data_IF_089834709732
#
_entry.id   IF_089834709732
#
_cell.length_a   1.000
_cell.length_b   1.000
_cell.length_c   1.000
_cell.angle_alpha   90.00
_cell.angle_beta   90.00
_cell.angle_gamma   90.00
#
_symmetry.space_group_name_H-M   'P 1'
#
loop_
_entity.id
_entity.type
_entity.pdbx_description
1 polymer ?
#
# COMPACT_ATOMS: atom_id res chain seq x y z
N UNK A 1 0.90 -9.12 17.71
CA UNK A 1 0.40 -9.34 16.02
C UNK A 1 1.41 -10.70 16.28
N UNK A 2 0.26 -11.58 15.98
CA UNK A 2 0.39 -13.29 15.61
C UNK A 2 1.23 -13.14 14.51
N UNK A 3 2.21 -13.35 14.14
CA UNK A 3 2.93 -13.82 12.73
C UNK A 3 2.28 -15.38 12.08
N UNK A 4 2.04 -14.68 11.21
CA UNK A 4 1.22 -15.45 10.32
C UNK A 4 1.92 -16.55 9.77
N UNK A 5 1.65 -17.94 9.94
CA UNK A 5 1.91 -19.48 10.08
C UNK A 5 1.70 -19.66 8.98
N UNK A 6 2.81 -20.30 8.17
CA UNK A 6 3.49 -20.85 7.02
C UNK A 6 3.98 -22.42 7.12
N UNK A 7 2.89 -22.96 5.97
CA UNK A 7 3.60 -24.48 6.13
C UNK A 7 4.99 -24.60 5.34
N UNK A 8 6.00 -25.36 5.96
CA UNK A 8 7.24 -25.99 5.40
C UNK A 8 7.13 -27.10 4.59
N UNK A 9 8.15 -27.81 4.16
CA UNK A 9 8.09 -28.77 3.72
C UNK A 9 7.70 -29.68 4.13
N UNK A 10 8.46 -30.00 5.20
CA UNK A 10 7.90 -31.12 6.50
C UNK A 10 6.79 -30.85 6.74
N UNK A 11 6.12 -30.05 6.86
CA UNK A 11 4.64 -29.88 7.20
C UNK A 11 4.48 -29.36 8.37
N UNK A 12 5.96 -28.42 8.95
CA UNK A 12 5.85 -27.83 10.20
C UNK A 12 5.62 -26.18 9.74
N UNK A 13 4.67 -25.67 10.69
CA UNK A 13 4.46 -24.13 11.20
C UNK A 13 5.56 -23.60 11.26
N UNK A 14 5.89 -22.64 10.56
CA UNK A 14 6.92 -21.98 10.29
C UNK A 14 6.58 -20.11 10.65
N UNK A 15 7.04 -19.37 10.75
CA UNK A 15 6.52 -17.90 11.10
C UNK A 15 7.22 -17.30 9.67
N UNK A 16 5.75 -15.81 9.36
CA UNK A 16 6.52 -15.07 7.90
C UNK A 16 7.59 -14.14 8.92
N UNK A 17 8.62 -13.71 8.70
CA UNK A 17 9.57 -12.93 8.73
C UNK A 17 8.94 -11.92 7.61
N UNK A 18 9.68 -10.60 8.13
CA UNK A 18 9.88 -9.39 7.61
C UNK A 18 11.40 -8.83 7.69
N UNK A 19 11.60 -8.07 6.34
CA UNK A 19 12.73 -7.42 6.78
C UNK A 19 12.63 -5.91 5.58
N UNK A 20 13.56 -4.59 5.91
CA UNK A 20 12.99 -4.02 4.78
C UNK A 20 14.35 -4.25 3.86
N UNK A 21 14.26 -4.15 2.64
CA UNK A 21 15.05 -4.07 1.55
C UNK A 21 15.38 -2.85 1.01
N UNK A 22 16.08 -2.55 0.59
CA UNK A 22 16.95 -1.41 -0.04
C UNK A 22 17.13 -1.59 -1.05
N UNK A 23 17.03 -0.91 -2.70
CA UNK A 23 16.95 -1.35 -4.02
C UNK A 23 17.31 -0.02 -4.79
N UNK A 24 18.39 0.31 -5.45
CA UNK A 24 18.30 0.95 -6.75
C UNK A 24 17.79 0.62 -7.85
N UNK A 25 16.72 1.80 -8.32
CA UNK A 25 16.65 0.90 -9.58
C UNK A 25 16.00 2.24 -10.69
N UNK A 26 16.66 2.16 -12.09
CA UNK A 26 16.58 3.19 -12.67
C UNK A 26 16.69 4.61 -12.35
N UNK A 27 17.54 4.77 -11.04
CA UNK A 27 17.93 6.03 -11.01
C UNK A 27 17.44 6.41 -9.04
N UNK A 28 16.29 5.34 -8.45
CA UNK A 28 15.64 5.48 -7.62
C UNK A 28 16.24 4.84 -6.55
N UNK A 29 16.18 5.17 -5.15
CA UNK A 29 16.47 4.65 -4.20
C UNK A 29 14.82 3.95 -3.67
N UNK A 30 14.85 2.70 -3.90
CA UNK A 30 13.58 2.30 -3.44
C UNK A 30 13.65 1.63 -2.00
N UNK A 31 12.69 1.62 -1.10
CA UNK A 31 12.40 1.29 0.18
C UNK A 31 11.55 0.40 0.03
N UNK A 32 11.57 -0.84 0.88
CA UNK A 32 10.17 -1.64 1.06
C UNK A 32 10.46 -2.71 2.27
N UNK A 33 9.32 -3.32 2.30
CA UNK A 33 8.86 -4.35 3.40
C UNK A 33 8.68 -5.63 2.95
N UNK A 34 9.34 -6.34 2.39
CA UNK A 34 10.05 -7.50 2.14
C UNK A 34 9.29 -8.85 2.57
N UNK A 35 8.19 -9.76 2.84
CA UNK A 35 7.99 -11.13 3.46
C UNK A 35 8.55 -12.50 2.90
N UNK A 36 9.07 -13.13 3.64
CA UNK A 36 9.57 -14.40 3.31
C UNK A 36 9.64 -15.34 4.51
N UNK A 37 9.94 -16.80 4.40
CA UNK A 37 9.90 -17.76 5.40
C UNK A 37 11.19 -18.75 5.37
N UNK A 38 11.68 -19.26 6.53
CA UNK A 38 12.80 -19.57 6.82
C UNK A 38 12.63 -21.41 6.40
N UNK A 39 13.02 -22.24 5.71
CA UNK A 39 13.08 -23.41 5.21
C UNK A 39 14.44 -24.26 5.33
N UNK A 40 14.52 -25.37 4.90
CA UNK A 40 16.01 -26.00 5.06
C UNK A 40 16.85 -26.10 3.10
N UNK A 41 17.89 -25.96 3.34
CA UNK A 41 18.44 -25.64 2.16
C UNK A 41 18.26 -27.35 1.27
N UNK A 42 17.96 -26.69 0.05
CA UNK A 42 17.72 -27.99 -1.19
C UNK A 42 18.25 -27.58 -2.19
N UNK A 43 19.30 -28.40 -2.30
CA UNK A 43 19.73 -28.73 -3.99
C UNK A 43 18.88 -29.28 -5.06
N UNK A 44 18.37 -28.22 -6.07
CA UNK A 44 17.56 -28.42 -6.86
C UNK A 44 17.61 -29.29 -7.80
N UNK A 45 19.08 -29.97 -7.65
CA UNK A 45 20.03 -30.66 -9.05
C UNK A 45 19.85 -32.13 -8.47
N UNK A 46 19.61 -32.32 -7.04
CA UNK A 46 19.64 -33.23 -6.20
C UNK A 46 18.41 -34.07 -5.99
N UNK A 47 17.52 -32.62 -5.50
CA UNK A 47 16.71 -33.20 -4.62
C UNK A 47 16.89 -33.26 -3.25
N UNK A 48 18.25 -33.10 -2.71
CA UNK A 48 18.85 -33.65 -1.07
C UNK A 48 18.60 -32.37 -0.19
N UNK A 49 18.15 -32.42 0.84
CA UNK A 49 18.00 -31.36 1.96
C UNK A 49 18.62 -31.40 2.95
N UNK A 50 19.43 -30.34 3.26
CA UNK A 50 20.38 -29.69 3.98
C UNK A 50 19.67 -29.51 5.54
N UNK A 51 19.48 -30.46 6.58
CA UNK A 51 18.88 -29.71 7.57
C UNK A 51 19.69 -29.43 8.58
N UNK A 52 20.82 -29.04 8.17
CA UNK A 52 21.31 -27.83 9.12
C UNK A 52 21.44 -26.62 8.63
N UNK A 53 21.50 -26.20 7.42
CA UNK A 53 21.33 -24.96 7.01
C UNK A 53 19.80 -24.57 6.65
N UNK A 54 19.48 -23.69 7.03
CA UNK A 54 18.03 -22.69 6.85
C UNK A 54 18.12 -21.40 6.07
N UNK A 55 17.51 -21.42 4.73
CA UNK A 55 17.55 -20.47 3.89
C UNK A 55 16.16 -19.66 3.64
N UNK A 56 16.29 -18.59 2.95
CA UNK A 56 14.84 -17.69 2.68
C UNK A 56 14.02 -18.83 1.42
N UNK A 57 13.43 -18.54 1.76
CA UNK A 57 11.62 -19.08 0.81
C UNK A 57 10.68 -18.22 0.65
N UNK A 58 10.08 -18.09 -0.37
CA UNK A 58 9.20 -17.64 -0.64
C UNK A 58 8.06 -18.61 -1.19
N UNK A 59 6.39 -18.21 -0.36
CA UNK A 59 5.47 -18.63 -0.89
C UNK A 59 5.04 -17.71 -2.27
N UNK A 60 4.24 -18.68 -3.06
CA UNK A 60 3.39 -17.84 -4.47
C UNK A 60 2.86 -16.54 -3.82
N UNK A 61 1.99 -16.94 -3.08
CA UNK A 61 1.43 -15.30 -1.82
C UNK A 61 2.33 -14.66 -1.43
N UNK A 62 3.88 -14.79 -1.12
CA UNK A 62 4.59 -13.62 -0.53
C UNK A 62 5.63 -12.94 -1.55
N UNK A 63 5.53 -13.96 -2.95
CA UNK A 63 6.02 -13.19 -4.27
C UNK A 63 5.15 -12.29 -4.44
N UNK A 64 4.38 -12.73 -4.33
CA UNK A 64 3.27 -11.87 -5.38
C UNK A 64 2.86 -10.16 -4.06
N UNK A 65 3.00 -10.29 -2.96
CA UNK A 65 2.76 -9.29 -2.39
C UNK A 65 4.23 -8.56 -2.52
N UNK A 66 4.77 -9.28 -1.82
CA UNK A 66 6.81 -8.67 -2.46
C UNK A 66 6.77 -7.81 -3.83
N UNK A 67 6.56 -8.55 -4.91
CA UNK A 67 6.50 -7.78 -6.42
C UNK A 67 5.44 -6.45 -6.30
N UNK A 68 4.36 -6.20 -5.31
CA UNK A 68 3.21 -5.53 -5.14
C UNK A 68 4.03 -4.25 -4.65
N UNK A 69 4.79 -4.42 -3.31
CA UNK A 69 5.12 -3.60 -2.43
C UNK A 69 6.57 -3.06 -3.14
N UNK A 70 7.22 -3.54 -4.26
CA UNK A 70 8.81 -3.37 -5.06
C UNK A 70 7.48 -2.32 -5.75
N UNK A 71 6.82 -2.61 -6.42
CA UNK A 71 5.92 -1.63 -7.22
C UNK A 71 5.24 -0.46 -7.20
N UNK A 72 4.67 -0.75 -5.77
CA UNK A 72 4.14 0.94 -5.24
C UNK A 72 5.48 1.35 -4.67
N UNK A 73 6.82 1.15 -4.50
CA UNK A 73 7.85 1.87 -3.52
C UNK A 73 8.53 2.64 -4.98
N UNK A 74 8.34 2.16 -5.92
CA UNK A 74 8.86 2.84 -6.91
C UNK A 74 8.25 3.74 -8.11
N UNK A 75 6.09 3.26 -7.71
CA UNK A 75 5.65 4.74 -7.97
C UNK A 75 5.86 5.84 -6.86
N UNK A 76 5.77 5.73 -5.56
CA UNK A 76 6.10 6.55 -4.55
C UNK A 76 7.37 7.41 -5.41
N UNK A 77 8.05 6.75 -5.03
CA UNK A 77 9.87 7.40 -5.87
C UNK A 77 9.40 8.66 -6.97
N UNK A 78 7.87 7.71 -7.68
CA UNK A 78 7.90 8.65 -9.28
C UNK A 78 6.75 9.76 -8.86
N UNK A 79 6.56 9.83 -7.39
CA UNK A 79 5.97 11.27 -7.12
C UNK A 79 4.32 10.79 -6.90
N UNK A 80 4.17 9.67 -6.90
CA UNK A 80 2.51 9.07 -6.37
C UNK A 80 2.49 8.92 -5.07
N UNK A 81 1.05 8.91 -4.55
CA UNK A 81 0.72 9.71 -3.00
C UNK A 81 1.58 7.71 -2.53
N UNK A 82 1.89 7.89 -1.23
CA UNK A 82 2.45 7.11 -0.45
C UNK A 82 1.26 6.55 0.20
N UNK A 83 1.07 5.62 0.76
CA UNK A 83 -0.25 4.85 1.31
C UNK A 83 -0.41 5.09 2.73
N UNK A 84 0.85 6.14 3.60
CA UNK A 84 0.88 6.61 4.82
C UNK A 84 0.46 8.07 4.84
N UNK A 85 0.39 8.89 3.63
CA UNK A 85 -0.29 9.88 3.48
C UNK A 85 -1.53 9.78 3.37
N UNK A 86 -2.43 9.20 2.61
CA UNK A 86 -3.17 8.86 2.10
C UNK A 86 -3.83 8.69 3.37
N UNK A 87 -3.38 7.98 4.15
CA UNK A 87 -3.79 7.79 5.83
C UNK A 87 -4.39 9.34 6.19
N UNK A 88 -3.16 9.67 6.60
CA UNK A 88 -2.59 10.69 7.08
C UNK A 88 -3.81 11.65 7.12
N UNK A 89 -3.69 12.23 5.72
CA UNK A 89 -4.62 13.35 5.75
C UNK A 89 -6.41 12.57 5.46
N UNK A 90 -6.33 11.74 5.65
CA UNK A 90 -8.10 10.86 5.76
C UNK A 90 -8.41 11.25 6.95
N UNK A 91 -7.34 10.45 7.95
CA UNK A 91 -7.59 10.75 9.66
C UNK A 91 -7.32 11.53 9.76
N UNK A 92 -6.97 12.67 9.28
CA UNK A 92 -6.68 14.16 9.94
C UNK A 92 -8.32 14.89 9.64
N UNK A 93 -8.99 14.65 8.26
CA UNK A 93 -9.84 15.38 7.97
C UNK A 93 -11.01 14.54 8.22
N UNK A 94 -11.07 13.63 9.04
CA UNK A 94 -12.37 12.44 9.61
C UNK A 94 -12.52 11.82 8.20
N UNK A 95 -12.33 12.00 7.07
CA UNK A 95 -13.00 11.19 5.71
C UNK A 95 -12.61 9.49 5.46
N UNK A 96 -13.69 8.48 5.20
CA UNK A 96 -13.52 7.34 5.51
C UNK A 96 -13.41 7.39 3.63
N UNK A 97 -12.50 6.03 3.92
CA UNK A 97 -11.72 5.48 2.41
C UNK A 97 -12.81 5.62 0.91
N UNK A 98 -13.59 5.41 1.44
CA UNK A 98 -14.68 4.95 0.49
C UNK A 98 -15.31 6.33 0.18
N UNK A 99 -15.73 7.22 1.16
CA UNK A 99 -16.07 8.49 0.84
C UNK A 99 -14.74 8.98 -0.25
N UNK A 100 -13.48 8.98 0.52
CA UNK A 100 -12.18 9.55 -0.50
C UNK A 100 -12.27 9.16 -2.28
N UNK A 101 -12.77 7.98 -1.96
CA UNK A 101 -12.85 7.31 -3.39
C UNK A 101 -13.90 7.76 -4.34
N UNK A 102 -14.81 8.11 -3.73
CA UNK A 102 -16.27 8.93 -4.39
C UNK A 102 -15.65 10.15 -4.92
N UNK A 103 -15.11 10.85 -4.18
CA UNK A 103 -15.02 12.13 -4.51
C UNK A 103 -13.98 12.74 -5.40
N UNK A 104 -12.88 11.26 -5.79
CA UNK A 104 -11.80 11.79 -6.64
C UNK A 104 -12.17 10.92 -8.00
N UNK A 105 -13.47 10.87 -7.87
CA UNK A 105 -14.18 9.29 -9.02
C UNK A 105 -13.60 8.33 -9.52
N UNK A 106 -12.91 7.39 -8.21
CA UNK A 106 -12.89 6.42 -8.61
C UNK A 106 -13.84 5.55 -7.80
N UNK A 107 -13.63 3.87 -7.67
CA UNK A 107 -14.72 2.78 -7.55
C UNK A 107 -14.38 3.01 -5.78
N UNK A 108 -15.26 2.80 -4.84
CA UNK A 108 -15.75 2.56 -3.75
C UNK A 108 -14.45 2.36 -2.91
N UNK A 109 -13.61 1.12 -3.29
CA UNK A 109 -12.46 0.83 -2.84
C UNK A 109 -11.52 1.09 -2.61
N UNK A 110 -11.02 1.83 -4.04
CA UNK A 110 -9.85 2.28 -4.61
C UNK A 110 -9.15 2.63 -3.40
N UNK A 111 -9.02 3.72 -2.94
CA UNK A 111 -8.24 4.15 -1.75
C UNK A 111 -8.17 2.85 -0.86
N UNK A 112 -9.07 2.68 -0.13
CA UNK A 112 -8.61 1.38 0.69
C UNK A 112 -7.68 0.38 0.45
N UNK A 113 -7.99 0.06 -0.73
CA UNK A 113 -7.11 -1.19 -1.92
C UNK A 113 -5.73 -0.29 -1.72
N UNK A 114 -5.83 0.72 -1.68
CA UNK A 114 -4.17 1.78 -1.77
C UNK A 114 -3.85 2.00 -0.71
N UNK A 115 -4.52 2.13 0.18
CA UNK A 115 -4.00 2.14 2.12
C UNK A 115 -3.31 1.02 2.07
N UNK A 116 -3.74 -0.25 2.19
CA UNK A 116 -3.49 -1.66 1.90
C UNK A 116 -2.43 -2.39 1.56
N UNK A 117 -2.33 -2.32 0.09
CA UNK A 117 -2.47 -3.15 -0.86
C UNK A 117 -1.19 -2.19 -1.86
N UNK A 118 -0.95 -0.87 -1.60
CA UNK A 118 0.04 0.16 -2.56
C UNK A 118 -0.54 0.51 -3.54
N UNK A 119 0.13 1.36 -4.51
CA UNK A 119 0.11 2.33 -5.35
C UNK A 119 -0.38 1.20 -6.76
N UNK A 120 -0.66 1.13 -7.20
CA UNK A 120 -1.03 0.23 -8.90
C UNK A 120 -1.05 0.94 -9.88
N UNK A 121 -0.93 2.05 -9.99
CA UNK A 121 -0.98 3.21 -11.54
C UNK A 121 -0.35 4.57 -10.73
N UNK A 122 0.59 5.12 -11.75
CA UNK A 122 1.67 6.31 -11.46
C UNK A 122 0.82 7.44 -11.84
N UNK A 123 -0.71 7.27 -12.73
CA UNK A 123 -1.66 8.99 -12.89
C UNK A 123 -2.12 8.82 -12.05
N UNK A 124 -2.68 7.42 -11.15
CA UNK A 124 -3.73 7.75 -10.51
C UNK A 124 -3.56 8.21 -8.30
N UNK A 125 -1.96 7.40 -8.42
CA UNK A 125 -1.18 8.13 -7.58
C UNK A 125 -0.93 9.27 -7.48
N UNK A 126 -0.61 9.92 -8.68
CA UNK A 126 -0.22 11.51 -8.45
C UNK A 126 -1.44 12.19 -8.34
N UNK A 127 -2.83 11.82 -8.97
CA UNK A 127 -4.21 12.42 -8.78
C UNK A 127 -4.14 12.71 -7.52
N UNK A 128 -4.33 11.86 -6.77
CA UNK A 128 -4.76 11.29 -5.16
C UNK A 128 -3.11 12.46 -4.60
N UNK A 129 -1.96 12.07 -4.58
CA UNK A 129 -1.19 13.09 -4.49
C UNK A 129 -1.31 14.95 -4.24
N UNK A 130 -2.03 15.18 -5.59
CA UNK A 130 -1.69 16.58 -5.82
C UNK A 130 -3.40 17.19 -5.28
N UNK A 131 -4.52 16.24 -5.17
CA UNK A 131 -5.42 16.29 -4.27
C UNK A 131 -5.41 16.38 -2.77
N UNK A 132 -4.54 15.36 -1.88
CA UNK A 132 -4.34 15.54 -0.82
C UNK A 132 -3.35 16.66 -0.23
N UNK A 133 -2.31 17.38 -1.44
CA UNK A 133 -1.86 18.44 -1.33
C UNK A 133 -2.22 19.18 -0.65
N UNK A 134 -3.13 20.02 -2.13
CA UNK A 134 -3.70 20.73 -2.32
C UNK A 134 -5.63 20.48 -2.03
N UNK A 135 -5.88 21.75 -1.23
CA UNK A 135 -6.85 22.11 -0.58
C UNK A 135 -7.92 22.63 -1.76
N UNK A 136 -7.61 23.33 -2.58
CA UNK A 136 -8.37 24.14 -3.83
C UNK A 136 -9.03 22.82 -4.70
N UNK A 137 -8.28 22.04 -4.99
CA UNK A 137 -8.56 20.60 -5.70
C UNK A 137 -9.37 20.04 -5.34
N UNK A 138 -8.78 19.04 -4.06
CA UNK A 138 -9.64 18.42 -3.42
C UNK A 138 -11.39 19.06 -2.90
N UNK A 139 -11.41 20.55 -2.71
CA UNK A 139 -12.62 21.19 -2.18
C UNK A 139 -13.50 21.35 -3.62
N UNK A 140 -12.78 21.93 -4.69
CA UNK A 140 -12.83 21.84 -6.18
C UNK A 140 -14.27 20.46 -6.48
N UNK A 141 -13.21 19.62 -5.97
CA UNK A 141 -13.89 17.67 -6.49
C UNK A 141 -14.79 17.24 -5.64
N UNK A 142 -14.90 17.69 -4.56
CA UNK A 142 -16.10 17.91 -3.20
C UNK A 142 -17.34 18.22 -3.88
N UNK A 143 -17.07 19.73 -4.05
CA UNK A 143 -18.42 20.50 -4.98
C UNK A 143 -18.93 19.86 -6.04
N UNK A 144 -18.24 19.37 -6.67
CA UNK A 144 -18.78 18.56 -8.40
C UNK A 144 -18.83 17.16 -8.35
N UNK A 145 -18.91 16.37 -7.08
CA UNK A 145 -19.16 15.02 -6.88
C UNK A 145 -20.72 14.81 -6.70
N UNK A 146 -21.05 14.33 -7.60
CA UNK A 146 -22.92 14.16 -7.33
C UNK A 146 -22.91 13.49 -6.64
N UNK A 147 -22.30 11.95 -6.26
CA UNK A 147 -22.78 10.80 -5.52
C UNK A 147 -22.53 11.57 -4.02
N UNK A 148 -22.52 12.69 -3.85
CA UNK A 148 -22.82 12.80 -2.23
C UNK A 148 -23.78 13.99 -1.56
N UNK A 149 -24.60 13.87 -0.77
CA UNK A 149 -25.28 15.15 -0.90
C UNK A 149 -24.80 16.23 0.01
N UNK A 150 -25.70 17.38 -0.56
CA UNK A 150 -25.56 18.37 0.07
C UNK A 150 -24.82 18.87 1.53
N UNK A 151 -25.71 18.36 2.04
CA UNK A 151 -25.07 18.67 3.88
C UNK A 151 -24.10 17.89 3.79
N UNK A 152 -23.58 16.74 3.24
CA UNK A 152 -22.34 15.93 3.40
C UNK A 152 -21.44 16.52 2.54
N UNK A 153 -21.51 17.58 1.84
CA UNK A 153 -20.20 18.13 1.09
C UNK A 153 -20.03 19.46 1.84
N UNK A 154 -21.14 20.16 2.65
CA UNK A 154 -20.81 21.23 3.53
C UNK A 154 -20.25 20.84 4.62
N UNK A 155 -20.16 19.20 5.38
CA UNK A 155 -19.56 18.60 6.30
C UNK A 155 -18.23 19.06 5.94
N UNK A 156 -17.93 18.30 4.45
CA UNK A 156 -16.23 17.59 4.06
C UNK A 156 -15.86 19.37 4.14
N UNK A 157 -16.40 20.38 3.65
CA UNK A 157 -15.95 21.29 2.97
C UNK A 157 -15.03 22.18 4.20
N UNK A 158 -16.46 21.84 5.46
CA UNK A 158 -15.95 23.15 6.70
C UNK A 158 -15.00 22.42 7.31
N UNK A 159 -14.65 20.85 7.16
CA UNK A 159 -13.31 20.30 8.35
C UNK A 159 -12.23 20.41 7.34
N UNK A 160 -12.33 20.95 5.96
CA UNK A 160 -10.79 21.06 4.93
C UNK A 160 -10.69 22.45 5.23
N UNK A 161 -11.72 23.50 5.38
CA UNK A 161 -11.09 24.80 5.68
C UNK A 161 -10.82 25.24 7.33
N UNK A 162 -11.45 24.39 8.53
CA UNK A 162 -11.51 24.84 9.65
C UNK A 162 -10.03 24.42 9.79
N UNK A 163 -9.31 23.31 10.14
CA UNK A 163 -8.17 22.53 10.36
C UNK A 163 -7.14 23.30 8.84
N UNK A 164 -7.36 24.08 8.79
CA UNK A 164 -6.29 25.30 8.08
C UNK A 164 -5.71 26.02 8.75
N UNK A 165 -6.36 26.47 10.34
CA UNK A 165 -5.16 27.25 11.03
C UNK A 165 -4.08 26.92 11.98
#
# INVERSE_FOLDING_TARGET
>A
MESKKILTRDNKLTDELQRTVEKKFKGFQLIYKEVYYLDYDVNEDTGIIDKKNKVEFYTKSQISRNMRTLKSSYLIAKGAAAPSEIISFREKYHIAASTLSIILGFSKNTISNIENDGVTSLTSGRLIKMSINNKDIISYYIRVCDSIDARKKEELSKKILEFGI
#
